data_IF_964289715696
#
_entry.id   IF_964289715696
#
_cell.length_a   1.000
_cell.length_b   1.000
_cell.length_c   1.000
_cell.angle_alpha   90.00
_cell.angle_beta   90.00
_cell.angle_gamma   90.00
#
_symmetry.space_group_name_H-M   'P 1'
#
loop_
_entity.id
_entity.type
_entity.pdbx_description
1 polymer ?
#
# COMPACT_ATOMS: atom_id res chain seq x y z
N UNK A 1 4.48 42.66 -47.53
CA UNK A 1 5.61 41.94 -48.29
C UNK A 1 6.24 41.97 -47.11
N UNK A 2 7.03 40.86 -46.67
CA UNK A 2 7.70 40.63 -45.04
C UNK A 2 8.83 41.69 -44.90
N UNK A 3 8.76 42.07 -43.81
CA UNK A 3 9.92 42.28 -42.99
C UNK A 3 10.14 41.26 -41.68
N UNK A 4 10.72 40.21 -41.95
CA UNK A 4 11.46 39.25 -40.80
C UNK A 4 12.35 39.99 -40.24
N UNK A 5 12.07 40.05 -38.58
CA UNK A 5 13.13 40.37 -37.41
C UNK A 5 13.73 38.79 -37.55
N UNK A 6 14.72 38.86 -37.27
CA UNK A 6 15.98 37.91 -37.37
C UNK A 6 16.10 36.94 -35.90
N UNK A 7 15.64 35.95 -35.97
CA UNK A 7 15.06 34.80 -34.94
C UNK A 7 16.57 34.61 -33.68
N UNK A 8 17.69 35.05 -34.58
CA UNK A 8 18.74 35.16 -33.50
C UNK A 8 18.90 36.59 -32.26
N UNK A 9 18.06 36.95 -32.42
CA UNK A 9 17.72 37.74 -31.45
C UNK A 9 17.19 37.87 -30.44
N UNK A 10 15.76 37.30 -30.46
CA UNK A 10 14.99 36.50 -29.09
C UNK A 10 15.68 35.14 -28.44
N UNK A 11 16.73 34.43 -28.95
CA UNK A 11 17.16 33.37 -28.15
C UNK A 11 18.14 33.99 -26.91
N UNK A 12 19.07 35.08 -27.62
CA UNK A 12 19.74 35.44 -26.53
C UNK A 12 19.37 36.01 -25.35
N UNK A 13 18.11 36.92 -25.04
CA UNK A 13 17.47 37.57 -24.06
C UNK A 13 16.65 35.93 -23.16
N UNK A 14 16.77 34.74 -23.84
CA UNK A 14 16.11 33.44 -22.94
C UNK A 14 16.82 33.12 -22.21
N UNK A 15 18.26 32.75 -22.41
CA UNK A 15 19.46 32.25 -21.98
C UNK A 15 19.14 32.38 -20.45
N UNK A 16 18.97 33.51 -19.96
CA UNK A 16 19.08 33.73 -18.32
C UNK A 16 17.95 32.57 -17.46
N UNK A 17 17.33 32.93 -18.26
CA UNK A 17 15.56 32.59 -17.30
C UNK A 17 15.72 31.22 -17.57
N UNK A 18 15.73 30.65 -18.68
CA UNK A 18 16.13 29.15 -18.93
C UNK A 18 16.94 28.38 -17.78
N UNK A 19 18.00 29.25 -17.29
CA UNK A 19 18.91 29.07 -16.44
C UNK A 19 18.42 29.15 -15.12
N UNK A 20 17.30 30.18 -14.49
CA UNK A 20 16.93 30.67 -13.45
C UNK A 20 15.95 29.50 -13.16
N UNK A 21 15.13 28.67 -14.31
CA UNK A 21 13.73 27.57 -14.39
C UNK A 21 14.53 26.61 -13.90
N UNK A 22 16.18 25.87 -15.07
CA UNK A 22 16.05 24.77 -14.39
C UNK A 22 17.04 25.03 -12.72
N UNK A 23 17.34 25.48 -12.52
CA UNK A 23 17.77 26.26 -10.70
C UNK A 23 16.68 25.90 -9.99
N UNK A 24 15.31 26.05 -9.81
CA UNK A 24 14.43 26.04 -9.29
C UNK A 24 13.54 24.83 -9.41
N UNK A 25 13.44 24.45 -10.75
CA UNK A 25 13.17 22.87 -11.23
C UNK A 25 14.13 21.87 -10.44
N UNK A 26 15.48 21.99 -10.49
CA UNK A 26 16.56 21.11 -9.31
C UNK A 26 16.24 21.37 -8.05
N UNK A 27 15.69 23.07 -7.69
CA UNK A 27 15.84 22.71 -6.03
C UNK A 27 14.08 22.20 -5.45
N UNK A 28 12.86 22.15 -6.51
CA UNK A 28 11.97 21.49 -6.57
C UNK A 28 12.34 19.84 -6.16
N UNK A 29 12.92 19.45 -7.53
CA UNK A 29 13.34 17.76 -7.02
C UNK A 29 14.66 17.40 -5.99
N UNK A 30 15.27 18.45 -5.27
CA UNK A 30 15.75 18.40 -4.14
C UNK A 30 15.00 18.59 -2.79
N UNK A 31 14.10 19.14 -2.95
CA UNK A 31 12.82 19.22 -1.74
C UNK A 31 11.75 18.35 -1.31
N UNK A 32 11.47 17.96 -2.82
CA UNK A 32 10.28 16.87 -2.59
C UNK A 32 9.12 17.43 -2.71
N UNK A 33 8.62 18.77 -3.29
CA UNK A 33 7.13 19.60 -3.19
C UNK A 33 6.96 19.27 -4.46
N UNK A 34 5.66 18.76 -4.59
CA UNK A 34 4.34 18.86 -5.77
C UNK A 34 4.56 20.51 -6.07
N UNK A 35 5.08 20.41 -7.34
CA UNK A 35 5.18 22.38 -8.29
C UNK A 35 3.98 22.31 -9.07
N UNK A 36 2.26 21.89 -8.71
CA UNK A 36 1.07 22.10 -9.28
C UNK A 36 0.94 23.54 -9.28
N UNK A 37 0.89 24.57 -8.41
CA UNK A 37 0.21 25.48 -8.68
C UNK A 37 1.49 26.95 -9.52
N UNK A 38 2.51 26.30 -10.14
CA UNK A 38 3.68 27.04 -10.85
C UNK A 38 3.09 26.93 -12.31
N UNK A 39 2.61 26.44 -12.95
CA UNK A 39 2.19 25.92 -14.23
C UNK A 39 0.67 27.21 -14.14
N UNK A 40 -0.21 27.25 -13.50
CA UNK A 40 -1.27 27.68 -13.09
C UNK A 40 -0.55 29.32 -13.58
N UNK A 41 0.47 29.98 -12.40
CA UNK A 41 0.79 31.54 -12.54
C UNK A 41 1.57 31.96 -13.35
N UNK A 42 1.70 31.10 -14.70
CA UNK A 42 2.55 31.12 -15.71
C UNK A 42 1.28 31.13 -16.80
N UNK A 43 0.40 30.74 -17.21
CA UNK A 43 -0.46 31.06 -17.68
C UNK A 43 -1.35 32.51 -17.64
N UNK A 44 -1.60 32.76 -16.21
CA UNK A 44 -1.90 33.74 -15.85
C UNK A 44 -1.14 35.19 -16.31
N UNK A 45 -0.06 34.80 -16.11
CA UNK A 45 1.37 35.81 -16.65
C UNK A 45 1.14 36.05 -18.35
N UNK A 46 1.37 35.17 -19.10
CA UNK A 46 0.43 35.42 -20.24
C UNK A 46 -0.29 36.53 -20.95
N UNK A 47 -1.82 36.36 -20.20
CA UNK A 47 -2.89 37.15 -20.85
C UNK A 47 -3.00 38.63 -20.31
N UNK A 48 -1.56 39.27 -20.11
CA UNK A 48 -2.00 40.52 -19.44
C UNK A 48 -1.11 41.58 -20.94
N UNK A 49 -2.18 42.26 -21.25
CA UNK A 49 -1.85 43.21 -22.44
C UNK A 49 -0.75 44.23 -22.15
N UNK A 50 0.33 44.60 -22.95
CA UNK A 50 1.78 45.43 -22.62
C UNK A 50 0.99 46.74 -22.15
N UNK A 51 1.23 47.06 -20.84
CA UNK A 51 1.14 48.31 -20.44
C UNK A 51 1.93 49.00 -19.79
N UNK A 52 1.83 50.12 -19.51
CA UNK A 52 3.20 51.38 -19.37
C UNK A 52 3.84 50.62 -18.51
N UNK A 53 5.52 51.62 -18.08
CA UNK A 53 6.15 51.20 -17.56
C UNK A 53 5.69 51.96 -15.73
N UNK A 54 4.94 52.32 -15.77
CA UNK A 54 4.39 52.74 -14.10
C UNK A 54 3.23 52.14 -13.64
N UNK A 55 2.65 50.93 -15.05
CA UNK A 55 1.94 49.96 -14.36
C UNK A 55 2.35 49.08 -13.96
N UNK A 56 3.74 48.76 -15.29
CA UNK A 56 4.29 47.55 -14.64
C UNK A 56 5.11 47.36 -12.96
N UNK A 57 5.33 48.62 -12.63
CA UNK A 57 5.80 48.30 -11.10
C UNK A 57 5.11 48.14 -9.66
N UNK A 58 3.27 48.51 -10.22
CA UNK A 58 2.55 48.53 -9.24
C UNK A 58 2.24 46.85 -9.24
N UNK A 59 2.15 46.52 -10.41
CA UNK A 59 1.69 44.83 -10.72
C UNK A 59 2.90 43.98 -10.44
N UNK A 60 3.73 44.29 -10.39
CA UNK A 60 5.29 43.83 -10.49
C UNK A 60 5.01 43.43 -8.41
N UNK A 61 4.64 44.82 -7.84
CA UNK A 61 4.50 44.95 -6.05
C UNK A 61 3.49 44.20 -5.90
N UNK A 62 2.30 44.06 -6.66
CA UNK A 62 1.26 43.41 -6.17
C UNK A 62 1.64 41.61 -6.45
N UNK A 63 2.21 41.13 -7.39
CA UNK A 63 2.46 40.25 -8.14
C UNK A 63 3.26 39.68 -6.51
N UNK A 64 4.92 40.28 -6.36
CA UNK A 64 5.67 40.20 -5.38
C UNK A 64 4.75 39.81 -3.52
N UNK A 65 3.85 40.86 -3.36
CA UNK A 65 3.14 40.93 -2.40
C UNK A 65 2.32 39.18 -2.10
N UNK A 66 1.66 39.09 -3.29
CA UNK A 66 0.94 38.06 -3.84
C UNK A 66 2.09 36.49 -3.65
N UNK A 67 3.03 36.66 -4.51
CA UNK A 67 4.23 36.04 -3.86
C UNK A 67 4.43 35.28 -2.25
N UNK A 68 4.58 37.00 -1.36
CA UNK A 68 5.43 36.46 -0.65
C UNK A 68 3.88 36.17 0.52
N UNK A 69 2.63 36.11 0.37
CA UNK A 69 1.78 35.78 1.00
C UNK A 69 1.61 34.47 1.04
N UNK A 70 2.10 34.29 -0.54
CA UNK A 70 1.92 31.93 -0.63
C UNK A 70 2.99 31.90 0.11
N UNK A 71 4.56 32.20 -0.44
CA UNK A 71 5.41 31.89 0.70
C UNK A 71 5.19 31.84 2.61
N UNK A 72 4.49 32.92 2.88
CA UNK A 72 4.36 33.13 4.06
C UNK A 72 3.12 31.44 4.53
N UNK A 73 2.55 31.57 3.48
CA UNK A 73 1.22 30.57 3.67
C UNK A 73 1.96 28.74 3.51
N UNK A 74 3.45 28.97 3.33
CA UNK A 74 4.15 27.52 3.03
C UNK A 74 5.00 27.47 4.10
N UNK A 75 4.81 28.78 5.42
CA UNK A 75 5.76 28.49 6.39
C UNK A 75 4.79 28.45 7.25
N UNK A 76 4.12 27.93 7.20
CA UNK A 76 4.14 26.75 8.94
C UNK A 76 4.18 25.43 8.35
N UNK A 77 5.21 25.06 8.88
CA UNK A 77 5.94 23.91 8.99
C UNK A 77 5.41 23.18 10.37
N UNK A 78 3.67 23.46 10.44
CA UNK A 78 3.10 22.79 11.11
C UNK A 78 3.20 21.58 11.02
N UNK A 79 3.33 20.20 11.54
CA UNK A 79 3.46 18.26 11.30
C UNK A 79 2.25 18.74 10.50
N UNK A 80 1.75 18.54 9.31
CA UNK A 80 0.48 18.27 8.44
C UNK A 80 -0.23 17.03 9.62
N UNK A 81 -1.21 17.55 9.98
CA UNK A 81 -1.96 16.26 10.66
C UNK A 81 -2.67 15.14 9.73
N UNK A 82 -2.11 13.86 10.08
CA UNK A 82 -2.23 12.77 9.11
C UNK A 82 -4.12 13.36 8.74
N UNK A 83 -4.64 12.61 7.59
CA UNK A 83 -5.59 12.79 6.53
C UNK A 83 -6.38 11.92 7.74
N UNK A 84 -6.46 10.51 8.56
CA UNK A 84 -7.42 10.32 9.25
C UNK A 84 -6.16 9.85 10.43
N UNK A 85 -7.23 9.64 11.81
CA UNK A 85 -6.34 9.88 13.19
C UNK A 85 -5.55 8.40 13.17
N UNK A 86 -6.03 7.35 13.12
CA UNK A 86 -5.27 5.87 12.60
C UNK A 86 -5.39 5.52 11.86
N UNK A 87 -4.93 4.27 11.35
CA UNK A 87 -4.87 3.37 10.42
C UNK A 87 -4.82 1.70 11.72
N UNK A 88 -5.95 1.34 10.89
CA UNK A 88 -6.42 -0.10 11.91
C UNK A 88 -6.28 -1.63 11.03
N UNK A 89 -5.27 -2.22 10.69
CA UNK A 89 -4.62 -3.53 9.74
C UNK A 89 -5.14 -4.74 10.04
N UNK A 90 -5.71 -5.21 9.17
CA UNK A 90 -5.79 -6.94 9.28
C UNK A 90 -5.64 -7.62 7.94
N UNK A 91 -5.31 -9.35 8.25
CA UNK A 91 -4.70 -9.43 7.05
C UNK A 91 -3.75 -11.17 7.56
N UNK A 92 -3.30 -10.87 6.05
CA UNK A 92 -2.34 -11.93 6.09
C UNK A 92 -0.63 -11.31 5.93
N UNK A 93 0.34 -12.09 5.51
CA UNK A 93 1.75 -11.42 5.57
C UNK A 93 2.02 -10.34 4.65
N UNK A 94 0.81 -9.81 3.01
CA UNK A 94 1.36 -8.80 2.29
C UNK A 94 1.14 -7.60 3.59
N UNK A 95 0.68 -7.54 4.58
CA UNK A 95 0.21 -6.02 5.35
C UNK A 95 1.10 -6.62 7.05
N UNK A 96 1.05 -7.76 7.32
CA UNK A 96 2.13 -7.97 8.69
C UNK A 96 3.14 -7.47 8.88
N UNK A 97 3.34 -6.72 9.86
CA UNK A 97 4.82 -6.14 10.75
C UNK A 97 5.21 -6.29 11.79
N UNK A 98 5.20 -7.79 12.31
CA UNK A 98 5.96 -8.41 12.88
C UNK A 98 5.05 -9.46 13.54
N UNK A 99 3.77 -9.39 13.87
CA UNK A 99 2.88 -10.13 15.14
C UNK A 99 3.63 -11.79 14.89
N UNK A 100 3.90 -12.08 13.62
CA UNK A 100 4.31 -13.85 13.99
C UNK A 100 5.68 -13.99 14.74
N UNK A 101 6.48 -12.72 15.09
CA UNK A 101 7.58 -12.68 15.45
C UNK A 101 7.31 -13.15 16.52
N UNK A 102 5.80 -13.18 17.85
CA UNK A 102 5.77 -13.64 19.09
C UNK A 102 5.00 -14.79 19.07
N UNK A 103 4.93 -15.27 17.64
CA UNK A 103 4.19 -16.76 17.82
C UNK A 103 5.33 -17.67 17.08
N UNK A 104 5.77 -18.85 17.81
CA UNK A 104 5.69 -20.39 17.69
C UNK A 104 5.20 -20.63 15.99
N UNK A 105 5.93 -19.97 15.03
CA UNK A 105 5.62 -20.64 13.44
C UNK A 105 7.25 -20.14 12.55
N UNK A 106 6.90 -21.05 11.64
CA UNK A 106 7.86 -20.65 10.43
C UNK A 106 7.55 -19.41 9.38
N UNK A 107 6.59 -19.12 9.87
CA UNK A 107 5.97 -17.70 8.84
C UNK A 107 6.66 -16.37 9.56
N UNK A 108 7.97 -16.31 9.62
CA UNK A 108 8.53 -15.25 10.41
C UNK A 108 9.82 -14.55 9.12
N UNK A 109 9.46 -13.40 9.37
CA UNK A 109 10.12 -12.31 8.42
C UNK A 109 11.67 -11.24 9.39
N UNK A 110 11.67 -11.70 10.75
CA UNK A 110 12.32 -10.91 11.31
C UNK A 110 13.80 -11.49 11.47
N UNK A 111 14.45 -11.69 10.42
CA UNK A 111 15.94 -11.78 9.73
C UNK A 111 16.15 -11.19 9.24
N UNK A 112 17.25 -11.36 8.71
CA UNK A 112 18.29 -10.95 7.16
C UNK A 112 17.81 -11.57 6.08
N UNK A 113 17.47 -12.08 4.80
CA UNK A 113 17.72 -10.52 4.37
C UNK A 113 16.28 -10.04 3.97
N UNK A 114 15.30 -10.28 5.10
CA UNK A 114 14.37 -9.04 5.04
C UNK A 114 14.79 -7.79 5.70
N UNK A 115 14.11 -6.87 5.46
CA UNK A 115 14.25 -5.74 5.72
C UNK A 115 15.42 -5.01 5.53
N UNK A 116 16.32 -5.46 4.59
CA UNK A 116 17.64 -4.58 4.79
C UNK A 116 17.59 -3.24 3.48
N UNK A 117 16.38 -3.20 3.04
CA UNK A 117 16.10 -2.21 2.04
C UNK A 117 15.12 -0.88 3.10
N UNK A 118 14.82 -1.23 4.25
CA UNK A 118 14.15 -0.65 5.23
C UNK A 118 15.14 0.24 5.42
N UNK A 119 14.54 1.91 6.70
CA UNK A 119 15.62 2.65 6.66
C UNK A 119 16.35 2.55 7.84
N UNK A 120 16.03 1.58 8.23
CA UNK A 120 17.01 0.90 9.74
C UNK A 120 17.67 0.38 9.38
N UNK A 121 17.62 -0.71 8.07
CA UNK A 121 17.89 -2.06 7.24
C UNK A 121 18.02 -2.91 8.88
N UNK A 122 16.52 -2.67 9.54
CA UNK A 122 16.26 -4.01 10.81
C UNK A 122 15.00 -4.87 10.15
N UNK A 123 15.08 -5.79 9.85
CA UNK A 123 13.96 -6.53 9.75
C UNK A 123 12.89 -7.06 10.71
N UNK A 124 11.62 -6.28 10.42
CA UNK A 124 11.03 -6.05 11.28
C UNK A 124 9.68 -7.15 12.02
N UNK A 125 10.08 -8.33 10.52
CA UNK A 125 8.71 -9.33 10.25
C UNK A 125 7.43 -8.88 9.25
N UNK A 126 8.08 -7.82 8.66
CA UNK A 126 7.59 -7.56 7.32
C UNK A 126 8.11 -8.28 6.04
N UNK A 127 7.44 -9.30 5.37
CA UNK A 127 7.51 -10.33 4.47
C UNK A 127 8.18 -9.23 3.35
N UNK A 128 8.90 -8.37 3.22
CA UNK A 128 9.35 -7.34 2.29
C UNK A 128 11.44 -7.34 2.46
N UNK A 129 11.41 -7.02 1.35
CA UNK A 129 13.35 -6.17 1.78
C UNK A 129 12.95 -4.51 2.32
N UNK A 130 11.62 -3.95 2.62
CA UNK A 130 11.65 -3.15 3.15
C UNK A 130 10.36 -2.11 3.44
N UNK A 131 9.84 -1.21 2.88
CA UNK A 131 8.42 -1.24 3.47
C UNK A 131 7.12 -2.05 2.27
N UNK A 132 6.16 -2.11 3.21
CA UNK A 132 4.83 -3.02 2.71
C UNK A 132 4.13 -1.61 1.91
N UNK A 133 2.80 -2.04 0.94
CA UNK A 133 1.94 -1.21 0.30
C UNK A 133 1.76 -0.28 1.56
N UNK A 134 1.59 -0.79 2.19
CA UNK A 134 0.38 -0.11 3.74
C UNK A 134 1.59 0.50 4.51
N UNK A 135 2.45 0.63 4.72
CA UNK A 135 3.31 1.59 5.20
C UNK A 135 3.64 2.74 3.99
N UNK A 136 3.19 2.49 2.82
CA UNK A 136 4.09 3.54 2.01
C UNK A 136 2.45 4.61 1.53
N UNK A 137 1.67 3.71 2.03
CA UNK A 137 0.43 4.71 2.14
C UNK A 137 -0.14 4.97 2.99
N UNK A 138 0.23 5.00 4.98
CA UNK A 138 0.78 5.31 5.90
C UNK A 138 1.11 6.97 6.06
N UNK A 139 2.63 6.85 5.10
CA UNK A 139 3.06 8.22 4.93
C UNK A 139 2.66 9.04 4.15
N UNK A 140 1.98 8.66 2.89
CA UNK A 140 1.04 9.45 2.29
C UNK A 140 -0.19 9.79 2.99
N UNK A 141 -0.57 9.35 3.91
CA UNK A 141 -2.21 10.09 4.62
C UNK A 141 -1.25 11.05 5.75
N UNK A 142 -0.01 10.88 5.94
CA UNK A 142 0.57 12.08 6.65
C UNK A 142 1.64 11.36 8.29
N UNK A 143 1.31 10.02 8.09
CA UNK A 143 2.14 9.12 9.22
C UNK A 143 3.62 9.54 9.03
N UNK A 144 4.27 9.72 10.25
CA UNK A 144 5.66 10.00 10.82
C UNK A 144 6.06 8.59 11.25
N UNK A 145 5.37 7.39 11.83
CA UNK A 145 5.81 6.03 12.10
C UNK A 145 4.20 5.15 12.03
N UNK A 146 4.56 3.87 11.95
CA UNK A 146 3.90 3.00 11.61
C UNK A 146 3.00 2.60 12.60
N UNK A 147 1.49 1.97 12.61
CA UNK A 147 0.59 1.68 13.58
C UNK A 147 1.68 -0.31 14.08
N UNK A 148 2.16 -0.23 15.03
CA UNK A 148 2.31 -1.76 15.56
C UNK A 148 1.78 -3.11 15.95
N UNK A 149 2.92 -3.71 15.36
CA UNK A 149 2.58 -5.29 15.41
C UNK A 149 2.12 -5.34 16.96
N UNK A 150 0.40 -5.67 17.20
CA UNK A 150 -0.68 -5.71 18.23
C UNK A 150 0.52 -6.32 19.30
N UNK A 151 0.75 -7.77 18.73
CA UNK A 151 1.39 -8.44 20.01
C UNK A 151 2.77 -7.88 20.38
N UNK A 152 3.61 -6.89 19.62
CA UNK A 152 4.83 -6.38 20.19
C UNK A 152 4.41 -5.49 21.47
N UNK A 153 5.52 -5.41 21.99
CA UNK A 153 5.60 -4.35 23.11
C UNK A 153 5.70 -3.26 22.79
N UNK A 154 5.66 -2.16 21.80
CA UNK A 154 6.07 -1.49 21.43
C UNK A 154 4.09 -0.71 21.16
N UNK A 155 3.23 -1.65 21.23
CA UNK A 155 1.89 -1.53 21.30
C UNK A 155 1.65 -1.07 22.18
N UNK A 156 1.69 -0.52 22.46
CA UNK A 156 1.13 0.39 24.52
C UNK A 156 1.42 2.41 24.26
N UNK A 157 0.70 2.45 25.43
CA UNK A 157 0.12 3.77 25.44
C UNK A 157 0.02 4.31 24.28
N UNK A 158 0.90 5.64 24.12
CA UNK A 158 0.83 6.18 23.25
C UNK A 158 0.97 6.15 21.50
N UNK A 159 1.50 4.91 21.46
CA UNK A 159 2.10 4.30 19.90
C UNK A 159 0.22 3.82 19.50
N UNK A 160 -0.72 3.80 20.46
CA UNK A 160 -1.82 2.60 20.06
C UNK A 160 -2.61 3.73 19.46
N UNK A 161 -1.89 5.25 19.66
CA UNK A 161 -2.61 6.38 18.86
C UNK A 161 -3.21 6.41 17.81
N UNK A 162 -2.53 6.11 16.81
CA UNK A 162 -1.96 6.15 15.30
C UNK A 162 -2.49 5.02 14.76
N UNK A 163 -2.78 3.80 15.80
CA UNK A 163 -3.68 2.75 15.07
C UNK A 163 -2.72 1.34 15.89
N UNK A 164 -3.14 -0.03 15.57
CA UNK A 164 -2.26 -1.44 15.37
C UNK A 164 -2.33 -1.81 13.89
N UNK A 165 -1.61 -3.13 13.96
CA UNK A 165 -1.44 -4.12 13.28
C UNK A 165 -2.10 -5.06 13.57
N UNK A 166 -2.61 -6.09 13.22
CA UNK A 166 -3.64 -7.24 13.77
C UNK A 166 -3.22 -8.42 12.62
N UNK A 167 -2.40 -8.12 11.16
CA UNK A 167 -2.27 -9.19 10.60
C UNK A 167 -1.25 -10.33 11.06
N UNK A 168 -1.30 -11.39 10.44
CA UNK A 168 -0.47 -12.37 10.60
C UNK A 168 -0.62 -13.40 9.59
N UNK A 169 1.42 -13.10 9.30
CA UNK A 169 1.85 -14.16 8.37
C UNK A 169 0.99 -15.36 8.39
N UNK A 170 0.38 -16.05 6.66
CA UNK A 170 -0.03 -17.63 7.07
C UNK A 170 -1.30 -17.39 7.32
N UNK A 171 -2.31 -16.20 8.13
CA UNK A 171 -3.46 -16.49 7.80
C UNK A 171 -4.56 -16.16 6.58
N UNK A 172 -5.98 -15.88 6.45
CA UNK A 172 -6.57 -16.09 6.01
C UNK A 172 -8.03 -15.39 5.62
N UNK A 173 -9.28 -15.69 5.19
CA UNK A 173 -10.55 -15.53 5.78
C UNK A 173 -11.24 -16.66 6.04
N UNK A 174 -10.38 -18.05 6.21
CA UNK A 174 -10.47 -19.01 6.45
C UNK A 174 -10.06 -19.41 7.66
N UNK A 175 -10.24 -19.49 8.95
CA UNK A 175 -9.33 -19.48 10.13
C UNK A 175 -8.60 -20.91 10.05
N UNK A 176 -9.19 -22.27 9.30
CA UNK A 176 -8.30 -23.38 8.95
C UNK A 176 -7.19 -23.12 8.63
N UNK A 177 -6.97 -22.42 8.15
CA UNK A 177 -5.54 -22.01 6.64
C UNK A 177 -4.94 -21.15 7.72
N UNK A 178 -5.14 -20.74 9.02
CA UNK A 178 -3.75 -20.07 9.85
C UNK A 178 -3.31 -21.22 11.02
N UNK A 179 -4.63 -22.03 11.11
CA UNK A 179 -4.16 -22.84 12.35
C UNK A 179 -3.34 -24.05 11.84
N UNK A 180 -3.31 -24.43 10.16
CA UNK A 180 -2.42 -25.25 9.52
C UNK A 180 -0.82 -24.44 10.39
N UNK A 181 -0.45 -23.60 10.23
CA UNK A 181 0.60 -22.59 10.56
C UNK A 181 0.96 -22.16 11.64
N UNK A 182 0.21 -22.42 12.71
CA UNK A 182 0.26 -21.56 14.12
C UNK A 182 0.31 -20.17 13.87
N UNK A 183 -0.52 -19.75 12.94
CA UNK A 183 -1.02 -18.28 12.60
C UNK A 183 -1.70 -17.67 13.69
N UNK A 184 -2.02 -16.38 13.65
CA UNK A 184 -3.48 -15.82 14.51
C UNK A 184 -4.03 -15.79 12.86
N UNK A 185 -5.50 -16.63 13.57
CA UNK A 185 -6.89 -16.49 12.11
C UNK A 185 -7.60 -15.67 12.44
N UNK A 186 -8.06 -15.29 11.67
CA UNK A 186 -8.93 -13.46 11.57
C UNK A 186 -9.97 -13.82 12.30
N UNK A 187 -10.69 -14.51 13.42
CA UNK A 187 -11.84 -14.42 13.89
C UNK A 187 -10.61 -13.69 15.49
N UNK A 188 -9.56 -14.29 16.00
CA UNK A 188 -8.46 -13.53 16.88
C UNK A 188 -8.07 -12.24 16.26
N UNK A 189 -7.74 -11.96 15.10
CA UNK A 189 -7.41 -10.73 14.61
C UNK A 189 -8.22 -9.61 15.21
N UNK A 190 -9.98 -10.08 15.27
CA UNK A 190 -10.90 -9.38 15.13
C UNK A 190 -11.11 -9.01 16.97
N UNK A 191 -10.60 -10.03 17.83
CA UNK A 191 -10.59 -9.95 19.79
C UNK A 191 -9.47 -8.88 19.61
N UNK A 192 -8.43 -8.84 19.17
CA UNK A 192 -7.19 -8.51 19.45
C UNK A 192 -7.87 -6.84 19.39
N UNK A 193 -8.42 -6.70 18.15
CA UNK A 193 -8.92 -4.88 17.81
C UNK A 193 -10.20 -5.09 19.02
N UNK A 194 -10.95 -5.53 19.45
CA UNK A 194 -11.93 -5.47 20.52
C UNK A 194 -11.30 -4.63 21.79
N UNK A 195 -9.99 -5.51 22.21
CA UNK A 195 -9.18 -5.53 23.39
C UNK A 195 -8.04 -4.09 23.23
N UNK A 196 -7.76 -4.02 21.85
CA UNK A 196 -7.40 -2.48 21.13
C UNK A 196 -8.05 -1.59 21.72
N UNK A 197 -9.44 -1.67 21.05
CA UNK A 197 -10.22 -0.44 21.52
C UNK A 197 -10.65 0.13 23.07
N UNK A 198 -10.69 -1.06 24.03
CA UNK A 198 -10.44 -0.99 25.48
C UNK A 198 -9.36 0.01 25.99
N UNK A 199 -8.10 -0.78 25.34
CA UNK A 199 -6.77 0.11 25.75
C UNK A 199 -6.65 1.45 25.04
N UNK A 200 -7.14 1.48 23.79
CA UNK A 200 -7.45 2.98 23.27
C UNK A 200 -8.35 3.97 24.37
N UNK A 201 -9.19 3.27 24.39
CA UNK A 201 -10.19 4.12 25.80
C UNK A 201 -9.86 4.79 27.08
N UNK A 202 -8.76 3.53 27.59
CA UNK A 202 -8.18 4.19 28.67
C UNK A 202 -6.99 4.80 28.58
N UNK A 203 -6.58 5.20 27.78
CA UNK A 203 -5.33 6.16 27.23
C UNK A 203 -5.88 7.12 27.09
N UNK A 204 -6.93 7.67 25.98
CA UNK A 204 -7.37 9.22 25.81
C UNK A 204 -9.24 9.24 26.25
N UNK A 205 -9.83 8.28 26.99
CA UNK A 205 -11.29 8.10 27.64
C UNK A 205 -12.09 7.94 26.73
N UNK A 206 -13.45 7.61 26.88
CA UNK A 206 -14.18 6.85 25.78
C UNK A 206 -14.64 7.26 24.66
N UNK A 207 -14.99 8.92 25.01
CA UNK A 207 -15.51 9.99 23.98
C UNK A 207 -14.40 10.15 23.02
N UNK A 208 -13.07 10.42 23.21
CA UNK A 208 -11.99 10.54 21.91
C UNK A 208 -11.49 9.62 21.71
N UNK A 209 -11.30 8.36 21.98
CA UNK A 209 -11.40 7.21 21.55
C UNK A 209 -12.20 6.73 20.75
N UNK A 210 -13.72 6.90 21.20
CA UNK A 210 -14.72 6.71 19.93
C UNK A 210 -14.66 7.45 18.58
N UNK A 211 -13.99 8.91 18.80
CA UNK A 211 -13.36 9.59 17.59
C UNK A 211 -12.45 9.33 16.86
N UNK A 212 -11.86 8.38 17.39
CA UNK A 212 -10.33 7.59 16.69
C UNK A 212 -10.95 6.42 15.76
N UNK A 213 -12.00 5.46 16.98
CA UNK A 213 -12.51 4.63 16.62
C UNK A 213 -13.28 4.81 14.70
N UNK A 214 -14.20 5.70 15.25
CA UNK A 214 -15.07 6.10 13.77
C UNK A 214 -14.43 6.91 12.44
N UNK A 215 -13.18 7.66 13.30
CA UNK A 215 -12.88 7.92 11.83
C UNK A 215 -11.15 7.52 11.33
N UNK A 216 -10.96 5.98 11.85
CA UNK A 216 -9.64 5.43 11.67
C UNK A 216 -10.24 4.99 9.89
N UNK A 217 -8.77 4.83 9.26
CA UNK A 217 -8.64 4.03 8.03
C UNK A 217 -8.99 2.53 8.65
N UNK A 218 -9.60 1.93 8.60
CA UNK A 218 -9.56 0.10 8.34
C UNK A 218 -8.71 -0.02 7.12
N UNK A 219 -7.85 -1.21 6.77
CA UNK A 219 -7.65 -2.15 5.83
C UNK A 219 -7.94 -3.67 6.25
N UNK A 220 -8.17 -4.78 5.04
CA UNK A 220 -8.35 -5.71 5.69
C UNK A 220 -7.53 -6.42 3.83
N UNK A 221 -6.52 -7.27 4.11
CA UNK A 221 -5.76 -7.64 3.11
C UNK A 221 -5.60 -9.52 3.31
N UNK A 222 -6.28 -10.28 2.96
CA UNK A 222 -6.46 -11.33 3.28
C UNK A 222 -6.89 -12.23 1.94
N UNK A 223 -6.56 -13.53 1.70
CA UNK A 223 -7.52 -14.38 1.16
C UNK A 223 -6.20 -15.25 -0.06
N UNK A 224 -4.81 -14.58 -0.15
CA UNK A 224 -4.30 -15.55 -0.71
C UNK A 224 -3.76 -16.78 -0.25
N UNK A 225 -3.70 -16.94 1.30
CA UNK A 225 -3.26 -18.06 1.82
C UNK A 225 -4.09 -18.76 1.74
N UNK A 226 -5.69 -18.57 1.50
CA UNK A 226 -6.55 -19.63 2.02
C UNK A 226 -6.17 -20.42 0.53
N UNK A 227 -6.14 -19.94 -0.67
CA UNK A 227 -5.97 -20.78 -2.06
C UNK A 227 -4.33 -21.21 -1.99
N UNK A 228 -3.32 -20.58 -1.78
CA UNK A 228 -2.28 -21.12 -2.58
C UNK A 228 -1.25 -21.95 -1.10
N UNK A 229 -1.70 -21.59 0.44
CA UNK A 229 -1.62 -22.62 1.55
C UNK A 229 -2.26 -23.64 1.71
N UNK A 230 -3.34 -23.51 1.24
CA UNK A 230 -4.36 -24.29 1.60
C UNK A 230 -5.08 -24.90 0.34
N UNK A 231 -6.31 -24.55 0.20
CA UNK A 231 -7.01 -24.98 -0.93
C UNK A 231 -6.16 -25.96 -2.23
N UNK A 232 -5.20 -25.27 -2.40
CA UNK A 232 -4.62 -26.11 -3.61
C UNK A 232 -4.17 -27.26 -3.10
N UNK A 233 -3.20 -27.09 -2.11
CA UNK A 233 -2.24 -28.23 -1.62
C UNK A 233 -3.09 -28.86 -0.96
N UNK A 234 -4.45 -28.81 -0.49
CA UNK A 234 -5.28 -29.95 0.99
C UNK A 234 -6.22 -30.49 -0.04
N UNK A 235 -6.32 -31.83 -0.25
CA UNK A 235 -6.94 -32.51 -0.67
C UNK A 235 -8.27 -32.88 -0.72
N UNK A 236 -8.52 -32.71 0.74
CA UNK A 236 -9.40 -32.72 1.68
C UNK A 236 -10.95 -31.73 0.69
N UNK A 237 -10.07 -30.14 1.66
CA UNK A 237 -10.57 -29.04 0.55
C UNK A 237 -11.31 -28.93 -0.79
N UNK A 238 -10.05 -29.07 -1.64
CA UNK A 238 -10.36 -28.68 -2.78
C UNK A 238 -11.36 -30.38 -3.78
N UNK A 239 -10.92 -31.46 -2.76
CA UNK A 239 -12.21 -32.23 -3.50
C UNK A 239 -13.19 -32.34 -2.98
N UNK A 240 -13.80 -31.60 -2.07
CA UNK A 240 -15.08 -31.30 -1.51
C UNK A 240 -15.75 -29.75 -1.83
N UNK A 241 -14.32 -28.96 -2.27
CA UNK A 241 -15.18 -27.87 -2.14
C UNK A 241 -14.86 -26.98 -4.28
N UNK A 242 -15.48 -27.16 -4.86
CA UNK A 242 -15.21 -26.36 -6.14
C UNK A 242 -14.38 -25.09 -5.61
N UNK A 243 -14.06 -24.67 -6.55
CA UNK A 243 -13.00 -23.42 -6.67
C UNK A 243 -14.12 -21.73 -6.61
N UNK A 244 -15.41 -22.04 -7.12
CA UNK A 244 -16.26 -21.70 -6.79
C UNK A 244 -17.02 -21.17 -5.71
N UNK A 245 -17.24 -22.62 -5.05
CA UNK A 245 -18.01 -22.47 -3.73
C UNK A 245 -16.78 -22.37 -2.18
N UNK A 246 -15.51 -22.68 -2.83
CA UNK A 246 -14.58 -21.95 -1.88
C UNK A 246 -14.90 -20.67 -1.41
N UNK A 247 -14.82 -19.92 -3.02
CA UNK A 247 -15.08 -18.59 -3.41
C UNK A 247 -16.25 -17.62 -2.36
N UNK A 248 -17.17 -18.35 -2.43
CA UNK A 248 -18.68 -18.30 -1.72
C UNK A 248 -18.77 -18.24 -0.33
N UNK A 249 -17.58 -19.42 0.24
CA UNK A 249 -17.29 -19.89 1.57
C UNK A 249 -16.69 -18.30 2.35
N UNK A 250 -15.19 -18.18 1.77
CA UNK A 250 -14.63 -17.26 1.92
C UNK A 250 -15.64 -15.06 1.84
N UNK A 251 -15.86 -15.23 0.98
CA UNK A 251 -16.98 -14.05 0.52
C UNK A 251 -17.71 -14.28 1.77
N UNK A 252 -18.52 -15.24 2.59
CA UNK A 252 -19.60 -15.15 3.44
C UNK A 252 -18.82 -14.73 4.60
N UNK A 253 -17.65 -15.22 4.87
CA UNK A 253 -16.93 -14.83 6.04
C UNK A 253 -16.49 -13.43 5.72
N UNK A 254 -15.84 -12.94 4.81
CA UNK A 254 -15.71 -11.52 4.91
C UNK A 254 -16.71 -10.73 5.03
N UNK A 255 -18.39 -10.80 4.68
CA UNK A 255 -19.02 -10.30 4.80
C UNK A 255 -19.25 -10.62 5.83
N UNK A 256 -19.78 -11.39 6.98
CA UNK A 256 -19.59 -10.88 8.35
C UNK A 256 -18.85 -10.43 9.35
N UNK A 257 -17.50 -10.80 8.94
CA UNK A 257 -16.31 -9.94 9.60
C UNK A 257 -16.75 -8.37 9.28
N UNK A 258 -16.93 -8.18 7.93
CA UNK A 258 -17.28 -6.76 7.95
C UNK A 258 -18.64 -6.16 8.92
N UNK A 259 -19.25 -6.79 8.88
CA UNK A 259 -20.82 -6.39 9.37
C UNK A 259 -20.12 -6.36 11.33
N UNK A 260 -19.33 -7.58 11.99
CA UNK A 260 -19.07 -7.15 12.89
C UNK A 260 -17.97 -6.08 13.46
N UNK A 261 -17.23 -5.67 12.28
CA UNK A 261 -16.28 -4.83 12.20
C UNK A 261 -17.11 -3.49 12.10
N UNK A 262 -18.33 -3.13 11.33
CA UNK A 262 -19.05 -2.34 11.31
C UNK A 262 -19.70 -1.67 13.11
N UNK A 263 -20.22 -2.96 13.43
CA UNK A 263 -20.74 -3.15 14.59
C UNK A 263 -19.76 -2.46 16.04
N UNK A 264 -18.83 -2.47 15.97
CA UNK A 264 -17.42 -2.23 16.95
C UNK A 264 -17.14 -0.78 16.18
N UNK A 265 -18.02 0.04 15.45
CA UNK A 265 -17.65 1.61 15.24
C UNK A 265 -16.76 1.65 14.03
N UNK A 266 -16.43 0.57 13.10
CA UNK A 266 -15.68 0.94 11.62
C UNK A 266 -16.43 1.64 10.73
N UNK A 267 -15.40 2.96 10.36
CA UNK A 267 -16.94 3.75 9.37
C UNK A 267 -15.92 3.52 7.44
N UNK A 268 -14.84 3.15 7.49
CA UNK A 268 -14.08 3.79 6.49
C UNK A 268 -12.81 2.47 6.58
N UNK A 269 -13.48 1.31 5.19
CA UNK A 269 -12.62 0.48 5.17
C UNK A 269 -12.29 0.14 3.87
N UNK A 270 -10.60 -0.40 3.76
CA UNK A 270 -10.53 -0.58 2.32
C UNK A 270 -10.21 -2.13 2.02
N UNK A 271 -10.57 -2.95 1.56
CA UNK A 271 -10.32 -4.21 1.20
C UNK A 271 -9.34 -4.72 0.24
N UNK A 272 -8.27 -5.14 -0.20
CA UNK A 272 -7.56 -5.60 -0.95
C UNK A 272 -8.65 -6.61 -1.85
N UNK A 273 -8.60 -6.66 -3.43
CA UNK A 273 -8.85 -7.91 -4.10
C UNK A 273 -7.51 -9.08 -3.90
N UNK A 274 -8.38 -9.88 -4.08
CA UNK A 274 -6.56 -11.18 -4.62
C UNK A 274 -5.53 -10.11 -5.55
N UNK A 275 -4.40 -11.14 -5.62
CA UNK A 275 -3.38 -11.02 -6.42
C UNK A 275 -3.90 -11.76 -7.35
N UNK A 276 -2.69 -11.63 -8.76
CA UNK A 276 -3.19 -12.67 -9.87
C UNK A 276 -2.17 -14.05 -9.13
N UNK A 277 -2.42 -14.65 -8.40
CA UNK A 277 -2.06 -15.82 -7.49
C UNK A 277 -1.81 -17.33 -8.91
N UNK A 278 -1.65 -17.18 -10.32
CA UNK A 278 -1.06 -17.77 -10.95
C UNK A 278 -0.07 -17.04 -11.35
N UNK A 279 0.32 -16.26 -11.01
CA UNK A 279 1.50 -15.34 -11.91
C UNK A 279 2.46 -15.32 -9.90
N UNK A 280 2.73 -15.79 -8.99
CA UNK A 280 3.22 -15.94 -7.74
C UNK A 280 4.47 -16.80 -8.30
N UNK A 281 5.53 -16.45 -7.74
CA UNK A 281 6.52 -17.45 -8.62
C UNK A 281 6.36 -19.22 -7.58
N UNK A 282 6.07 -19.02 -6.86
CA UNK A 282 5.80 -20.76 -5.97
C UNK A 282 4.77 -20.60 -6.79
N UNK A 283 3.52 -20.52 -7.53
CA UNK A 283 2.58 -20.89 -8.01
C UNK A 283 2.53 -21.34 -8.98
N UNK A 284 3.67 -20.75 -9.82
CA UNK A 284 4.00 -21.20 -11.06
C UNK A 284 5.22 -22.69 -11.00
N UNK A 285 6.04 -22.45 -10.29
CA UNK A 285 6.73 -23.23 -9.71
C UNK A 285 6.29 -24.58 -9.49
N UNK A 286 5.15 -24.54 -8.33
CA UNK A 286 4.17 -25.62 -7.53
C UNK A 286 3.25 -26.10 -8.92
N UNK A 287 2.64 -25.24 -9.52
CA UNK A 287 1.30 -25.68 -10.26
C UNK A 287 1.44 -24.98 -11.84
N UNK A 288 2.68 -24.61 -11.87
CA UNK A 288 2.79 -24.50 -13.61
C UNK A 288 3.45 -25.97 -14.41
N UNK A 289 3.83 -26.95 -13.81
CA UNK A 289 3.99 -27.88 -14.26
C UNK A 289 5.21 -27.71 -15.37
N UNK A 290 6.23 -27.28 -15.10
CA UNK A 290 7.48 -26.93 -16.11
C UNK A 290 7.08 -25.65 -17.00
N UNK A 291 5.54 -24.71 -16.72
CA UNK A 291 5.56 -23.83 -17.57
C UNK A 291 6.31 -22.47 -16.59
N UNK A 292 7.18 -21.35 -17.57
CA UNK A 292 7.78 -20.32 -16.94
C UNK A 292 6.43 -19.40 -17.02
N UNK A 293 5.46 -19.48 -17.30
CA UNK A 293 4.20 -18.80 -17.69
C UNK A 293 3.00 -18.67 -16.35
N UNK A 294 1.95 -17.20 -16.08
CA UNK A 294 1.24 -17.62 -14.97
C UNK A 294 0.34 -18.96 -15.33
N UNK A 295 -0.08 -19.76 -14.20
CA UNK A 295 -1.08 -20.40 -13.97
C UNK A 295 -2.12 -20.15 -13.96
N UNK A 296 -2.85 -20.38 -15.51
CA UNK A 296 -4.42 -19.81 -15.86
C UNK A 296 -5.43 -19.76 -14.90
N UNK A 297 -5.82 -21.34 -14.90
CA UNK A 297 -6.63 -21.83 -13.99
C UNK A 297 -6.61 -20.96 -12.20
N UNK A 298 -5.45 -20.95 -12.06
CA UNK A 298 -5.65 -19.82 -10.28
C UNK A 298 -5.91 -18.43 -10.24
N UNK A 299 -5.46 -18.05 -11.39
CA UNK A 299 -5.83 -17.06 -12.14
C UNK A 299 -7.27 -16.53 -12.73
N UNK A 300 -7.64 -17.28 -12.81
CA UNK A 300 -9.38 -17.13 -13.00
C UNK A 300 -10.04 -17.85 -11.57
N UNK A 301 -9.58 -18.22 -10.98
CA UNK A 301 -10.38 -18.63 -9.25
C UNK A 301 -9.99 -17.29 -8.97
N UNK A 302 -9.05 -16.72 -8.75
CA UNK A 302 -8.37 -15.26 -8.02
C UNK A 302 -9.76 -14.21 -8.97
N UNK A 303 -9.78 -14.16 -9.90
CA UNK A 303 -10.60 -13.16 -10.80
C UNK A 303 -12.36 -13.45 -9.91
N UNK A 304 -12.24 -14.43 -10.05
CA UNK A 304 -13.98 -15.15 -9.67
C UNK A 304 -14.37 -14.34 -8.38
N UNK A 305 -13.20 -14.93 -7.75
CA UNK A 305 -13.21 -14.43 -6.30
C UNK A 305 -13.70 -12.93 -6.29
N UNK A 306 -12.59 -12.29 -7.08
CA UNK A 306 -12.46 -10.90 -6.70
C UNK A 306 -13.76 -9.90 -7.37
N UNK A 307 -14.59 -10.43 -8.53
CA UNK A 307 -15.80 -10.16 -8.73
C UNK A 307 -16.80 -10.62 -7.82
N UNK A 308 -16.89 -11.23 -6.89
CA UNK A 308 -17.72 -11.75 -5.69
C UNK A 308 -17.18 -10.67 -4.72
N UNK A 309 -15.89 -10.17 -4.65
CA UNK A 309 -16.10 -9.41 -3.40
C UNK A 309 -16.27 -8.06 -3.91
N UNK A 310 -16.24 -7.84 -5.13
CA UNK A 310 -16.69 -6.05 -5.61
C UNK A 310 -18.57 -6.70 -5.12
N UNK A 311 -19.10 -7.53 -5.70
CA UNK A 311 -20.13 -7.43 -5.97
C UNK A 311 -20.81 -7.42 -4.14
N UNK A 312 -20.25 -8.03 -3.23
CA UNK A 312 -20.59 -7.83 -1.85
C UNK A 312 -19.86 -6.38 -1.50
N UNK A 313 -18.97 -6.03 -1.41
CA UNK A 313 -18.68 -4.86 -1.53
C UNK A 313 -20.00 -3.52 -1.82
N UNK A 314 -20.16 -3.88 -2.74
CA UNK A 314 -21.44 -3.13 -3.21
C UNK A 314 -22.59 -2.94 -2.35
N UNK A 315 -22.75 -4.52 -1.95
CA UNK A 315 -24.38 -4.71 -1.71
C UNK A 315 -23.87 -4.14 0.01
N UNK A 316 -22.72 -3.99 0.46
CA UNK A 316 -22.38 -4.16 2.17
C UNK A 316 -22.21 -2.45 1.88
N UNK A 317 -22.15 -1.57 1.15
CA UNK A 317 -22.21 0.11 1.14
C UNK A 317 -23.61 0.35 0.87
N UNK A 318 -24.70 -0.35 0.24
CA UNK A 318 -26.02 -0.06 0.22
C UNK A 318 -26.64 -0.24 1.48
N UNK A 319 -26.52 -1.36 2.28
CA UNK A 319 -27.03 -1.75 3.20
C UNK A 319 -26.14 -0.77 4.80
N UNK A 320 -25.25 -0.33 4.60
CA UNK A 320 -24.62 0.42 5.59
C UNK A 320 -24.46 1.95 5.52
N UNK A 321 -25.12 2.83 4.97
CA UNK A 321 -25.02 4.30 4.95
C UNK A 321 -24.03 4.86 5.46
N UNK A 322 -23.35 4.89 6.32
CA UNK A 322 -22.27 4.79 7.22
C UNK A 322 -21.29 4.35 7.18
N UNK A 323 -20.81 3.40 6.14
CA UNK A 323 -19.66 2.28 5.98
C UNK A 323 -19.21 3.06 4.34
N UNK A 324 -18.44 3.99 4.43
CA UNK A 324 -17.75 4.10 3.00
C UNK A 324 -16.68 2.78 3.34
N UNK A 325 -17.26 1.56 1.81
CA UNK A 325 -15.62 1.19 2.10
C UNK A 325 -15.41 0.87 0.30
N UNK A 326 -14.31 0.61 0.13
CA UNK A 326 -13.86 0.04 -1.47
C UNK A 326 -13.13 -0.95 -1.76
N UNK A 327 -13.24 -1.25 -2.53
CA UNK A 327 -11.73 -2.54 -2.94
C UNK A 327 -10.38 -1.69 -3.81
N UNK A 328 -10.06 -2.39 -2.90
CA UNK A 328 -7.91 -1.62 -3.39
C UNK A 328 -7.66 -2.75 -4.24
N UNK A 329 -7.94 -2.51 -6.00
CA UNK A 329 -7.62 -3.35 -6.61
C UNK A 329 -5.77 -3.59 -6.43
N UNK A 330 -5.58 -4.77 -6.14
CA UNK A 330 -4.09 -5.33 -6.51
C UNK A 330 -3.71 -6.21 -7.62
N UNK A 331 -5.00 -6.73 -7.99
CA UNK A 331 -4.92 -7.41 -9.39
C UNK A 331 -4.03 -7.31 -10.63
N UNK A 332 -4.85 -5.96 -10.55
CA UNK A 332 -4.53 -5.67 -12.07
C UNK A 332 -3.01 -4.77 -11.98
N UNK A 333 -2.99 -3.72 -11.15
CA UNK A 333 -1.09 -2.92 -10.69
C UNK A 333 -0.36 -4.66 -10.86
N UNK A 334 -0.75 -5.87 -10.29
CA UNK A 334 0.64 -6.45 -9.96
C UNK A 334 0.48 -7.68 -11.14
N UNK A 335 -0.40 -7.66 -12.01
CA UNK A 335 -0.57 -8.47 -13.24
C UNK A 335 -0.06 -7.34 -14.47
N UNK A 336 -0.11 -6.56 -14.71
CA UNK A 336 0.65 -5.25 -15.05
C UNK A 336 2.16 -5.26 -14.42
N UNK A 337 2.58 -5.13 -13.42
CA UNK A 337 3.85 -5.76 -13.37
C UNK A 337 4.72 -7.01 -13.94
N UNK A 338 3.79 -8.05 -13.76
CA UNK A 338 4.38 -9.35 -14.28
C UNK A 338 4.43 -9.57 -15.59
N UNK A 339 3.37 -8.99 -16.69
CA UNK A 339 3.24 -9.21 -17.70
C UNK A 339 3.84 -8.51 -18.67
N UNK A 340 4.36 -7.23 -18.21
CA UNK A 340 5.34 -5.84 -18.46
C UNK A 340 6.36 -5.19 -17.87
N UNK A 341 7.04 -6.01 -17.02
CA UNK A 341 7.91 -5.44 -15.99
C UNK A 341 8.78 -4.05 -16.66
N UNK A 342 9.28 -4.23 -17.45
CA UNK A 342 10.29 -3.39 -18.38
C UNK A 342 9.27 -1.85 -18.15
N UNK A 343 8.34 -1.75 -18.59
CA UNK A 343 7.65 -0.47 -18.91
C UNK A 343 7.94 0.20 -16.98
N UNK A 344 7.85 -0.57 -16.24
CA UNK A 344 7.52 0.47 -14.62
C UNK A 344 9.08 0.07 -14.12
N UNK A 345 9.77 -0.11 -15.18
CA UNK A 345 11.61 -0.09 -14.52
C UNK A 345 12.16 -1.49 -14.02
N UNK A 346 10.87 -2.36 -13.93
CA UNK A 346 11.60 -3.22 -13.53
C UNK A 346 12.27 -4.48 -14.41
N UNK A 347 13.22 -5.68 -14.32
CA UNK A 347 13.48 -6.68 -15.14
C UNK A 347 13.59 -8.30 -15.20
N UNK A 348 13.01 -8.28 -13.43
CA UNK A 348 12.48 -9.60 -13.15
C UNK A 348 11.27 -9.79 -12.12
N UNK A 349 10.53 -10.29 -12.82
CA UNK A 349 9.10 -10.25 -12.52
C UNK A 349 8.99 -12.30 -12.24
N UNK A 350 9.31 -13.34 -12.82
CA UNK A 350 8.91 -14.51 -12.82
C UNK A 350 9.67 -15.40 -11.35
N UNK A 351 11.16 -14.48 -10.72
CA UNK A 351 11.39 -14.83 -9.77
C UNK A 351 11.41 -14.04 -8.31
N UNK A 352 11.70 -14.18 -7.11
CA UNK A 352 12.19 -13.41 -6.09
C UNK A 352 13.49 -12.77 -6.52
N UNK A 353 13.70 -12.07 -5.62
CA UNK A 353 15.13 -11.73 -5.06
C UNK A 353 15.53 -12.74 -4.28
N UNK A 354 15.02 -12.89 -3.74
CA UNK A 354 15.59 -14.11 -2.61
C UNK A 354 16.56 -15.61 -2.53
N UNK A 355 17.52 -16.01 -2.77
CA UNK A 355 17.67 -17.23 -2.92
C UNK A 355 17.52 -17.43 -4.49
N UNK A 356 16.92 -19.04 -4.63
CA UNK A 356 16.58 -18.87 -6.33
C UNK A 356 15.38 -18.39 -6.60
N UNK A 357 14.64 -17.69 -5.80
CA UNK A 357 13.35 -17.04 -6.04
C UNK A 357 11.94 -17.63 -6.72
N UNK A 358 12.21 -18.89 -6.56
CA UNK A 358 11.30 -20.12 -7.41
C UNK A 358 10.35 -20.37 -5.93
N UNK A 359 10.68 -20.64 -4.88
CA UNK A 359 10.00 -21.43 -3.75
C UNK A 359 10.14 -21.07 -2.55
N UNK A 360 11.35 -19.89 -2.17
CA UNK A 360 12.17 -19.33 -1.28
C UNK A 360 10.91 -18.34 -0.73
N UNK A 361 10.33 -18.66 0.50
CA UNK A 361 9.87 -17.77 1.85
C UNK A 361 9.93 -18.50 3.16
N UNK A 362 9.24 -17.65 3.60
CA UNK A 362 9.52 -18.06 5.46
C UNK A 362 11.20 -18.46 5.78
N UNK A 363 11.28 -18.74 7.12
CA UNK A 363 12.38 -18.56 7.66
C UNK A 363 13.57 -19.93 7.10
N UNK A 364 12.46 -20.90 6.59
CA UNK A 364 13.41 -22.37 6.19
C UNK A 364 14.22 -21.79 4.78
N UNK A 365 13.95 -21.15 3.95
CA UNK A 365 14.03 -21.23 2.41
C UNK A 365 14.51 -19.40 1.88
N UNK A 366 13.78 -18.44 2.31
CA UNK A 366 14.67 -17.11 2.32
C UNK A 366 15.42 -16.92 3.48
N UNK A 367 16.56 -16.87 4.47
CA UNK A 367 17.40 -16.10 4.85
C UNK A 367 18.53 -16.05 4.53
N UNK A 368 19.56 -15.46 5.45
CA UNK A 368 21.24 -15.19 4.94
C UNK A 368 22.13 -16.20 4.61
N UNK A 369 21.47 -17.40 4.74
CA UNK A 369 22.18 -18.37 3.69
C UNK A 369 21.81 -19.05 2.39
N UNK A 370 20.71 -17.98 2.22
CA UNK A 370 19.86 -18.52 1.00
C UNK A 370 20.61 -17.88 -0.19
N UNK A 371 21.86 -18.76 -0.71
CA UNK A 371 22.44 -18.86 -1.97
C UNK A 371 21.56 -18.22 -3.34
N UNK A 372 22.38 -16.70 -3.64
CA UNK A 372 21.42 -16.56 -4.87
C UNK A 372 20.90 -15.08 -4.68
N UNK A 373 20.21 -14.57 -3.73
CA UNK A 373 20.06 -13.70 -3.09
C UNK A 373 20.77 -12.62 -4.02
N UNK A 374 20.18 -11.52 -4.61
CA UNK A 374 19.86 -10.47 -5.55
C UNK A 374 20.51 -9.40 -4.79
N UNK A 375 21.45 -8.80 -5.37
CA UNK A 375 22.50 -7.92 -4.88
C UNK A 375 21.30 -6.36 -4.92
N UNK A 376 20.49 -6.41 -5.89
CA UNK A 376 19.63 -4.99 -6.35
C UNK A 376 18.28 -5.55 -6.00
N UNK A 377 17.14 -5.19 -5.50
CA UNK A 377 15.71 -5.28 -5.31
C UNK A 377 14.81 -4.75 -5.91
N UNK A 378 15.11 -3.51 -6.35
CA UNK A 378 14.53 -2.60 -7.08
C UNK A 378 14.40 -2.84 -8.58
N UNK A 379 14.86 -3.80 -9.10
CA UNK A 379 14.58 -4.15 -10.66
C UNK A 379 13.57 -5.17 -10.44
N UNK A 380 13.38 -6.07 -9.00
CA UNK A 380 12.71 -6.96 -8.93
C UNK A 380 11.40 -7.07 -8.54
N UNK A 381 10.25 -7.45 -9.60
CA UNK A 381 9.12 -7.88 -8.42
C UNK A 381 8.44 -8.17 -7.65
N UNK A 382 9.13 -9.06 -6.61
CA UNK A 382 8.94 -10.07 -6.57
C UNK A 382 10.34 -9.87 -5.25
N UNK A 383 10.08 -9.72 -3.71
CA UNK A 383 11.15 -10.30 -3.10
C UNK A 383 11.50 -11.42 -2.89
N UNK A 384 10.58 -12.46 -2.01
CA UNK A 384 10.84 -13.75 -2.16
C UNK A 384 9.90 -14.70 -3.05
N UNK A 385 10.13 -15.68 -3.07
CA UNK A 385 8.83 -16.85 -4.00
C UNK A 385 7.29 -16.33 -4.00
N UNK A 386 6.49 -15.33 -3.13
CA UNK A 386 5.07 -14.63 -2.75
C UNK A 386 4.96 -13.33 -2.79
N UNK A 387 5.83 -12.88 -2.07
CA UNK A 387 5.68 -11.38 -1.61
C UNK A 387 6.28 -10.25 -2.62
N UNK A 388 5.62 -9.24 -2.89
CA UNK A 388 6.08 -7.78 -3.57
C UNK A 388 7.64 -7.18 -3.21
N UNK A 389 8.63 -6.44 -3.87
CA UNK A 389 9.33 -6.14 -3.23
C UNK A 389 9.22 -4.62 -2.70
N UNK A 390 9.79 -4.29 -2.44
CA UNK A 390 9.53 -2.50 -1.59
C UNK A 390 9.24 -1.39 -3.34
N UNK A 391 10.18 -1.78 -3.74
CA UNK A 391 9.72 -1.05 -5.41
C UNK A 391 8.42 -1.43 -5.84
N UNK A 392 7.98 -2.80 -6.09
CA UNK A 392 6.42 -3.09 -6.40
C UNK A 392 5.92 -2.78 -5.36
N UNK A 393 5.90 -2.47 -3.98
CA UNK A 393 4.80 -2.17 -3.14
C UNK A 393 4.22 -0.65 -3.58
N UNK A 394 5.72 0.14 -3.54
CA UNK A 394 5.22 1.44 -4.16
C UNK A 394 4.05 1.80 -5.41
N UNK A 395 4.38 0.65 -6.01
CA UNK A 395 3.24 0.54 -7.58
C UNK A 395 1.43 0.82 -7.03
N UNK A 396 1.83 -0.42 -6.34
CA UNK A 396 0.80 -0.91 -5.86
C UNK A 396 0.12 0.11 -4.70
N UNK A 397 1.06 0.79 -3.78
CA UNK A 397 0.54 2.02 -2.75
C UNK A 397 0.19 3.12 -4.03
N UNK A 398 0.66 3.39 -4.98
CA UNK A 398 0.20 4.60 -5.59
C UNK A 398 -1.34 3.89 -6.30
N UNK A 399 -1.27 2.87 -6.85
CA UNK A 399 -3.37 2.82 -7.15
C UNK A 399 -3.72 2.88 -5.93
N UNK A 400 -3.55 2.08 -4.44
CA UNK A 400 -4.44 2.29 -4.00
C UNK A 400 -4.71 4.22 -3.50
N UNK A 401 -4.10 4.74 -3.63
CA UNK A 401 -4.31 5.99 -3.43
C UNK A 401 -5.44 6.42 -3.98
N UNK A 402 -5.70 6.18 -5.27
CA UNK A 402 -6.62 6.40 -6.08
C UNK A 402 -8.20 6.07 -5.72
N UNK A 403 -7.98 4.75 -5.48
CA UNK A 403 -8.67 3.92 -4.80
C UNK A 403 -9.38 4.14 -3.26
N UNK A 404 -8.16 4.85 -2.69
CA UNK A 404 -8.60 5.27 -1.44
C UNK A 404 -9.35 6.84 -1.10
N UNK A 405 -9.26 7.91 -2.11
CA UNK A 405 -9.74 9.24 -1.64
C UNK A 405 -11.30 9.26 -1.04
N UNK A 406 -11.83 8.26 -1.56
CA UNK A 406 -13.24 8.41 -1.11
C UNK A 406 -13.59 8.10 0.66
N UNK A 407 -12.34 7.34 0.58
CA UNK A 407 -12.39 6.71 2.12
C UNK A 407 -12.34 7.65 3.41
N UNK A 408 -10.68 9.01 2.51
CA UNK A 408 -10.21 9.92 3.46
C UNK A 408 -11.01 11.02 3.29
N UNK A 409 -11.44 11.36 2.51
CA UNK A 409 -12.57 12.74 2.03
C UNK A 409 -13.97 11.94 2.54
#
# INVERSE_FOLDING_TARGET
>A
MEHLIPFNRFIKNLKPWLLCLHGLLSLCMHINIQCFPLSIAYNIFKLLPSQSRKHKSLMQMGAIFYLTIILLGIIDSGNAQPLVPAVITFGDSTVDVGNNDYLETIFKANFPPYGRDFKNHVPTGRFCNGRLATDITAETLGFTTYAPAYLSPQASGKNLLIGANFASAASGYYDETAYLYHAIPLSQQLQYYKEYQSKLAQIVGPSKANGIITGSLYILSTGASDYVQNYYINPYLNKFHSPDDFANLLIGIFNNFVKDLYGLGAQRLGVTSLPPLGCLPAAITLFGHGSNGCVTRLNEDAKNFNRKLNYTVASLAKQYPKLKIAVFDIYQPLYDLVTGPEKQGFFEARRGCCGTGTVETTSLLCNQKSIGTCKNATGYVFWDSVHPSEAANQVLADSLIIAGIDLVT
#
